data_IF_140566293900
#
_entry.id   IF_140566293900
#
_cell.length_a   1.000
_cell.length_b   1.000
_cell.length_c   1.000
_cell.angle_alpha   90.00
_cell.angle_beta   90.00
_cell.angle_gamma   90.00
#
_symmetry.space_group_name_H-M   'P 1'
#
loop_
_entity.id
_entity.type
_entity.pdbx_description
1 polymer ?
#
# COMPACT_ATOMS: atom_id res chain seq x y z
N UNK A 1 -9.16 -27.78 3.56
CA UNK A 1 -8.55 -27.48 4.69
C UNK A 1 -6.77 -26.26 3.70
N UNK A 2 -6.56 -25.50 4.23
CA UNK A 2 -5.51 -24.25 3.27
C UNK A 2 -4.52 -24.45 4.75
N UNK A 3 -2.98 -24.38 4.38
CA UNK A 3 -1.98 -24.24 5.46
C UNK A 3 -1.86 -22.91 5.98
N UNK A 4 -1.69 -23.00 6.90
CA UNK A 4 -1.03 -21.74 7.96
C UNK A 4 0.02 -21.56 8.26
N UNK A 5 0.93 -20.68 7.11
CA UNK A 5 2.25 -20.37 8.10
C UNK A 5 2.43 -19.96 9.07
N UNK A 6 2.87 -20.12 9.68
CA UNK A 6 2.89 -19.96 11.31
C UNK A 6 3.88 -18.62 11.85
N UNK A 7 3.55 -17.37 10.97
CA UNK A 7 4.44 -16.27 11.34
C UNK A 7 4.52 -15.27 12.42
N UNK A 8 3.71 -16.11 13.65
CA UNK A 8 4.12 -15.55 14.58
C UNK A 8 4.16 -16.01 15.93
N UNK A 9 5.75 -15.89 16.38
CA UNK A 9 6.19 -15.34 18.36
C UNK A 9 6.05 -14.34 18.70
N UNK A 10 5.89 -13.40 18.51
CA UNK A 10 5.79 -12.11 19.03
C UNK A 10 4.79 -11.15 19.14
N UNK A 11 3.89 -11.49 18.60
CA UNK A 11 2.11 -10.56 19.23
C UNK A 11 1.47 -10.97 20.07
N UNK A 12 2.00 -11.51 21.17
CA UNK A 12 0.84 -12.07 22.34
C UNK A 12 1.50 -11.75 23.61
N UNK A 13 2.20 -10.12 23.63
CA UNK A 13 2.55 -9.92 25.09
C UNK A 13 1.68 -8.27 25.18
N UNK A 14 1.08 -7.59 23.62
CA UNK A 14 0.01 -6.50 24.64
C UNK A 14 -1.18 -6.70 24.61
N UNK A 15 -1.49 -7.85 24.58
CA UNK A 15 -3.43 -8.45 24.78
C UNK A 15 -3.56 -8.33 25.81
N UNK A 16 -2.86 -8.57 27.14
CA UNK A 16 -2.99 -8.47 28.48
C UNK A 16 -3.24 -7.04 29.61
N UNK A 17 -2.81 -6.58 28.80
CA UNK A 17 -3.27 -4.73 29.42
C UNK A 17 -4.14 -3.76 29.29
N UNK A 18 -5.23 -4.32 28.57
CA UNK A 18 -6.61 -3.66 28.50
C UNK A 18 -7.65 -4.00 28.60
N UNK A 19 -7.59 -5.23 29.77
CA UNK A 19 -8.89 -5.99 30.61
C UNK A 19 -9.33 -5.60 31.99
N UNK A 20 -8.63 -4.18 32.89
CA UNK A 20 -8.74 -4.03 34.12
C UNK A 20 -9.04 -2.50 34.17
N UNK A 21 -10.45 -1.97 34.00
CA UNK A 21 -11.27 -1.15 34.82
C UNK A 21 -12.13 -0.76 34.84
N UNK A 22 -13.28 -0.63 36.05
CA UNK A 22 -14.43 -0.20 35.51
C UNK A 22 -15.12 0.79 35.55
N UNK A 23 -16.53 0.92 34.43
CA UNK A 23 -17.80 2.21 34.59
C UNK A 23 -18.06 2.52 35.57
N UNK A 24 -18.17 3.61 35.91
CA UNK A 24 -19.44 4.26 36.78
C UNK A 24 -20.02 5.63 35.96
N UNK A 25 -21.06 5.77 36.56
CA UNK A 25 -21.95 6.72 35.82
C UNK A 25 -22.75 8.29 36.33
N UNK A 26 -22.79 9.30 36.10
CA UNK A 26 -23.48 10.62 36.13
C UNK A 26 -24.14 10.83 36.93
N UNK A 27 -24.74 12.44 37.69
CA UNK A 27 -24.67 13.37 37.30
C UNK A 27 -24.53 14.69 38.40
N UNK A 28 -24.56 15.95 37.53
CA UNK A 28 -25.22 17.05 37.69
C UNK A 28 -24.63 18.58 37.20
N UNK A 29 -25.96 19.82 36.84
CA UNK A 29 -25.61 20.92 36.56
C UNK A 29 -26.86 21.44 38.18
N UNK A 30 -26.97 22.50 38.09
CA UNK A 30 -26.65 24.03 37.21
C UNK A 30 -26.62 25.44 38.08
N UNK A 31 -26.37 26.12 37.74
CA UNK A 31 -26.80 27.80 37.19
C UNK A 31 -26.29 29.04 37.17
N UNK A 32 -26.96 29.50 36.28
CA UNK A 32 -26.69 31.50 35.64
C UNK A 32 -27.05 32.56 36.63
N UNK A 33 -26.98 33.76 36.58
CA UNK A 33 -26.92 34.28 35.19
C UNK A 33 -26.44 35.79 35.82
N UNK A 34 -25.51 37.01 34.77
CA UNK A 34 -25.62 38.44 34.60
C UNK A 34 -25.51 38.92 33.67
N UNK A 35 -26.02 39.73 33.16
CA UNK A 35 -25.85 40.67 32.09
C UNK A 35 -25.70 42.73 32.25
N UNK A 36 -26.22 43.29 31.86
CA UNK A 36 -25.31 43.59 30.24
C UNK A 36 -24.40 45.03 30.52
N UNK A 37 -23.56 45.96 28.87
CA UNK A 37 -23.16 46.79 28.77
C UNK A 37 -22.62 47.72 28.76
N UNK A 38 -21.70 48.63 28.41
CA UNK A 38 -21.54 48.34 26.86
C UNK A 38 -20.63 49.53 26.40
N UNK A 39 -20.12 49.19 25.20
CA UNK A 39 -19.26 50.09 24.17
C UNK A 39 -18.19 51.00 24.61
N UNK A 40 -17.03 50.88 23.82
CA UNK A 40 -15.81 52.31 23.49
C UNK A 40 -15.01 51.28 22.45
N UNK A 41 -15.17 51.63 21.01
CA UNK A 41 -14.14 51.32 20.13
C UNK A 41 -12.99 52.60 20.52
N UNK A 42 -11.79 52.17 20.56
CA UNK A 42 -10.42 52.95 20.17
C UNK A 42 -9.29 52.27 20.28
N UNK A 43 -8.48 51.88 18.53
CA UNK A 43 -7.38 52.07 18.36
C UNK A 43 -5.66 51.14 19.22
N UNK A 44 -5.43 50.53 18.18
CA UNK A 44 -4.37 49.69 18.66
C UNK A 44 -3.30 50.19 18.84
N UNK A 45 -2.04 50.52 19.99
CA UNK A 45 -1.71 51.05 20.35
C UNK A 45 -0.28 49.41 20.49
N UNK A 46 0.57 49.26 20.12
CA UNK A 46 1.42 47.91 20.12
C UNK A 46 2.03 48.13 21.63
N UNK A 47 1.72 47.35 22.54
CA UNK A 47 2.98 46.84 23.73
C UNK A 47 3.00 45.51 23.83
N UNK A 48 4.44 45.71 23.79
CA UNK A 48 5.08 44.57 23.70
C UNK A 48 4.70 43.66 25.05
N UNK A 49 3.61 42.80 24.98
CA UNK A 49 3.56 41.60 26.17
C UNK A 49 4.16 40.08 26.07
N UNK A 50 4.92 40.15 26.89
CA UNK A 50 5.36 38.89 27.24
C UNK A 50 4.61 37.69 27.50
N UNK A 51 4.41 36.80 26.62
CA UNK A 51 3.50 35.56 26.24
C UNK A 51 4.14 34.52 27.28
N UNK A 52 4.11 33.95 28.47
CA UNK A 52 4.53 32.37 28.66
C UNK A 52 3.65 31.49 28.29
N UNK A 53 3.83 30.82 27.91
CA UNK A 53 3.64 29.64 28.27
C UNK A 53 2.36 29.08 26.87
N UNK A 54 2.54 27.76 26.35
CA UNK A 54 1.03 26.87 26.48
C UNK A 54 0.74 26.59 24.88
N UNK A 55 1.22 26.85 23.44
CA UNK A 55 0.89 26.89 22.23
C UNK A 55 1.24 25.69 21.99
N UNK A 56 -0.12 24.13 22.05
CA UNK A 56 0.35 22.81 21.52
C UNK A 56 0.81 22.60 20.19
N UNK A 57 2.06 21.65 20.05
CA UNK A 57 3.26 22.03 19.23
C UNK A 57 2.97 21.19 18.25
N UNK A 58 1.38 20.94 17.69
CA UNK A 58 0.91 20.23 16.63
C UNK A 58 0.01 21.43 15.93
N UNK A 59 -0.27 22.54 16.32
CA UNK A 59 -1.22 23.46 15.65
C UNK A 59 -0.18 24.54 15.60
N UNK A 60 1.34 24.93 15.72
CA UNK A 60 2.09 25.80 15.27
C UNK A 60 3.16 24.75 13.90
N UNK A 61 3.51 23.10 14.20
CA UNK A 61 3.72 22.51 13.10
C UNK A 61 2.93 23.13 11.80
N UNK A 62 1.24 23.15 11.60
CA UNK A 62 0.60 22.63 10.73
C UNK A 62 0.79 24.27 10.09
N UNK A 63 0.87 25.15 10.70
CA UNK A 63 0.73 26.39 10.29
C UNK A 63 2.41 26.90 9.47
N UNK A 64 2.81 26.98 10.71
CA UNK A 64 4.53 26.46 9.99
C UNK A 64 4.60 26.05 8.85
N UNK A 65 4.40 24.91 8.30
CA UNK A 65 4.13 24.23 7.16
C UNK A 65 3.55 25.00 5.98
N UNK A 66 2.07 25.51 6.63
CA UNK A 66 1.27 26.12 5.30
C UNK A 66 2.09 27.38 5.06
N UNK A 67 2.31 28.00 6.11
CA UNK A 67 3.67 29.48 5.35
C UNK A 67 4.57 29.55 4.94
N UNK A 68 5.65 27.85 4.78
CA UNK A 68 6.06 27.54 4.19
C UNK A 68 5.90 26.69 2.50
N UNK A 69 4.96 26.47 2.61
CA UNK A 69 4.32 26.36 1.14
C UNK A 69 3.95 26.68 0.44
N UNK A 70 3.23 27.99 1.04
CA UNK A 70 2.99 29.32 0.53
C UNK A 70 4.31 29.95 -0.11
N UNK A 71 5.00 30.17 0.88
CA UNK A 71 6.20 31.38 0.56
C UNK A 71 7.47 30.22 -1.05
N UNK A 72 7.04 28.84 -0.40
CA UNK A 72 7.78 28.50 -2.12
C UNK A 72 6.92 28.94 -2.88
N UNK A 73 5.78 28.68 -3.06
CA UNK A 73 4.72 29.05 -4.26
C UNK A 73 5.18 30.10 -4.41
N UNK A 74 4.56 31.52 -4.09
CA UNK A 74 5.09 32.56 -4.11
C UNK A 74 6.55 32.72 -5.15
N UNK A 75 7.96 32.38 -3.76
CA UNK A 75 8.69 32.30 -4.97
C UNK A 75 8.90 31.61 -6.16
N UNK A 76 8.71 30.46 -6.44
CA UNK A 76 8.59 29.57 -7.53
C UNK A 76 8.11 30.70 -8.38
N UNK A 77 6.39 31.01 -8.19
CA UNK A 77 6.06 31.94 -9.46
C UNK A 77 6.79 33.31 -9.76
N UNK A 78 7.37 33.90 -8.76
CA UNK A 78 8.24 35.08 -9.08
C UNK A 78 9.66 34.94 -9.59
N UNK A 79 10.07 33.87 -9.55
CA UNK A 79 11.80 34.39 -9.93
C UNK A 79 12.40 32.68 -10.75
N UNK A 80 11.29 31.92 -11.07
CA UNK A 80 11.48 30.91 -11.85
C UNK A 80 12.86 30.02 -11.56
N UNK A 81 12.71 28.59 -12.45
CA UNK A 81 13.94 27.33 -12.29
C UNK A 81 15.62 27.81 -11.92
N UNK A 82 16.14 29.10 -13.03
CA UNK A 82 17.45 29.44 -12.88
C UNK A 82 17.80 30.01 -11.66
N UNK A 83 17.21 30.66 -11.41
CA UNK A 83 17.71 31.81 -10.13
C UNK A 83 17.24 30.85 -8.64
N UNK A 84 17.21 29.59 -8.60
CA UNK A 84 17.24 28.80 -7.12
C UNK A 84 18.41 28.11 -6.48
N UNK A 85 18.95 27.93 -7.40
CA UNK A 85 20.77 27.66 -7.19
C UNK A 85 21.66 28.28 -6.91
N UNK A 86 21.74 29.43 -7.38
CA UNK A 86 22.42 30.82 -6.83
C UNK A 86 22.22 31.55 -5.40
N UNK A 87 20.99 31.17 -5.03
CA UNK A 87 20.47 31.44 -3.92
C UNK A 87 20.72 30.15 -2.80
N UNK A 88 20.76 29.10 -2.95
CA UNK A 88 21.26 27.97 -1.91
C UNK A 88 22.58 28.17 -1.35
N UNK A 89 23.15 28.35 -2.67
CA UNK A 89 24.64 29.15 -2.26
C UNK A 89 25.03 30.36 -1.50
N UNK A 90 24.03 31.00 -1.03
CA UNK A 90 24.15 32.17 0.05
C UNK A 90 23.86 31.95 1.20
N UNK A 91 22.67 30.87 1.37
CA UNK A 91 22.09 30.50 2.46
C UNK A 91 22.99 29.91 3.85
N UNK A 92 22.86 30.66 4.94
CA UNK A 92 23.88 30.02 5.56
C UNK A 92 23.54 28.55 6.54
N UNK A 93 24.90 28.65 6.17
CA UNK A 93 25.17 26.62 6.45
C UNK A 93 24.20 25.42 7.35
N UNK A 94 23.64 25.93 8.36
CA UNK A 94 22.58 25.30 9.67
C UNK A 94 21.74 25.66 8.40
N UNK A 95 20.93 26.53 7.91
CA UNK A 95 19.66 26.27 6.79
C UNK A 95 19.81 25.36 6.13
N UNK A 96 21.21 24.97 5.40
CA UNK A 96 21.17 24.02 4.19
C UNK A 96 21.33 22.74 4.76
N UNK A 97 21.91 22.64 6.32
CA UNK A 97 21.77 21.68 6.71
C UNK A 97 20.12 20.62 7.26
N UNK A 98 19.75 21.81 7.30
CA UNK A 98 18.06 21.47 7.55
C UNK A 98 17.60 21.56 6.17
N UNK A 99 17.75 22.11 5.20
CA UNK A 99 17.24 22.01 3.95
C UNK A 99 17.27 20.31 3.21
N UNK A 100 18.74 20.19 3.88
CA UNK A 100 19.24 19.32 3.32
C UNK A 100 18.51 17.42 4.04
N UNK A 101 18.48 17.67 5.45
CA UNK A 101 17.87 16.84 6.25
C UNK A 101 16.68 16.99 5.68
N UNK A 102 15.87 18.06 5.61
CA UNK A 102 14.59 17.67 4.93
C UNK A 102 14.28 17.46 3.98
N UNK A 103 15.14 17.36 3.10
CA UNK A 103 15.12 16.60 1.22
C UNK A 103 15.01 15.20 1.64
N UNK A 104 16.13 15.13 2.40
CA UNK A 104 16.89 13.82 3.09
C UNK A 104 15.78 12.85 3.57
N UNK A 105 14.98 13.54 4.48
CA UNK A 105 13.39 13.01 5.08
C UNK A 105 12.24 12.81 4.14
N UNK A 106 12.36 13.98 2.73
CA UNK A 106 11.50 13.37 2.48
C UNK A 106 11.68 12.34 1.19
N UNK A 107 12.81 12.71 0.62
CA UNK A 107 13.41 11.17 -0.10
C UNK A 107 13.50 9.97 1.18
N UNK A 108 13.38 10.06 2.84
CA UNK A 108 12.96 8.92 3.32
C UNK A 108 11.70 8.67 3.64
N UNK A 109 10.67 9.58 3.66
CA UNK A 109 9.31 9.14 3.63
C UNK A 109 8.82 8.40 2.50
N UNK A 110 9.35 7.54 2.83
CA UNK A 110 8.81 6.68 1.52
C UNK A 110 7.21 6.68 1.05
N UNK A 111 7.00 7.40 0.29
CA UNK A 111 5.40 6.32 -0.92
C UNK A 111 5.82 5.37 -0.73
N UNK A 112 4.67 5.21 -0.14
CA UNK A 112 4.35 3.39 0.17
C UNK A 112 4.23 2.35 -1.05
N UNK A 113 5.48 2.40 -1.29
CA UNK A 113 5.89 1.25 -2.79
C UNK A 113 6.02 0.56 -3.01
N UNK A 114 4.51 -0.36 -2.48
CA UNK A 114 3.68 -1.96 -1.86
C UNK A 114 4.71 -2.80 -2.85
N UNK A 115 4.93 -2.69 -4.03
CA UNK A 115 5.34 -3.65 -5.04
C UNK A 115 6.61 -3.34 -5.83
N UNK A 116 7.63 -2.84 -5.01
CA UNK A 116 9.44 -2.74 -5.00
C UNK A 116 9.37 -3.91 -5.30
N UNK A 117 9.72 -4.49 -3.99
CA UNK A 117 10.08 -6.27 -3.61
C UNK A 117 10.02 -7.25 -4.86
N UNK A 118 8.69 -6.54 -5.90
CA UNK A 118 8.92 -7.57 -7.26
C UNK A 118 10.69 -7.70 -8.06
N UNK A 119 11.37 -6.21 -7.28
CA UNK A 119 13.01 -6.44 -8.02
C UNK A 119 13.14 -7.83 -7.23
N UNK A 120 13.11 -8.04 -6.30
CA UNK A 120 13.75 -9.42 -6.09
C UNK A 120 13.82 -10.89 -7.50
N UNK A 121 12.72 -10.57 -8.04
CA UNK A 121 12.67 -11.64 -9.33
C UNK A 121 14.54 -11.69 -9.91
N UNK A 122 15.21 -10.13 -9.61
CA UNK A 122 16.42 -10.32 -10.09
C UNK A 122 17.49 -11.10 -9.40
N UNK A 123 17.23 -11.18 -8.34
CA UNK A 123 17.79 -12.03 -7.61
C UNK A 123 17.99 -13.46 -7.92
N UNK A 124 19.69 -13.83 -8.26
CA UNK A 124 20.09 -14.91 -8.70
C UNK A 124 19.36 -16.53 -7.91
N UNK A 125 19.23 -16.99 -8.80
CA UNK A 125 18.67 -18.41 -7.91
C UNK A 125 19.64 -19.21 -7.22
N UNK A 126 21.13 -19.02 -7.52
CA UNK A 126 22.27 -19.60 -7.29
C UNK A 126 22.20 -19.26 -5.72
N UNK A 127 21.56 -17.74 -5.43
CA UNK A 127 21.91 -17.16 -3.71
C UNK A 127 21.09 -17.70 -2.80
N UNK A 128 21.94 -18.34 -1.97
CA UNK A 128 21.66 -19.06 -0.64
C UNK A 128 21.20 -17.99 0.37
N UNK A 129 19.99 -17.33 0.55
CA UNK A 129 19.75 -16.28 1.73
C UNK A 129 19.40 -17.06 3.30
N UNK A 130 20.81 -17.48 3.90
CA UNK A 130 21.13 -18.18 4.64
C UNK A 130 21.24 -17.35 6.11
N UNK A 131 21.57 -15.87 5.84
CA UNK A 131 22.13 -15.06 6.95
C UNK A 131 21.31 -14.12 6.89
N UNK A 132 21.03 -12.90 7.70
CA UNK A 132 20.37 -11.69 7.90
C UNK A 132 20.79 -10.86 7.54
N UNK A 133 21.80 -10.94 6.95
CA UNK A 133 23.25 -10.03 6.37
C UNK A 133 22.09 -9.58 4.85
N UNK A 134 22.22 -10.56 4.35
CA UNK A 134 21.77 -10.93 2.89
C UNK A 134 20.43 -9.81 2.67
N UNK A 135 19.43 -9.80 3.32
CA UNK A 135 18.37 -9.42 3.69
C UNK A 135 18.48 -7.85 3.55
N UNK A 136 19.83 -7.07 3.25
CA UNK A 136 19.84 -5.48 3.17
C UNK A 136 20.44 -5.79 2.09
N UNK A 137 20.70 -6.28 1.15
CA UNK A 137 21.90 -6.85 -0.17
C UNK A 137 20.32 -6.61 -1.23
N UNK A 138 19.21 -7.39 -0.55
CA UNK A 138 18.04 -7.25 -1.59
C UNK A 138 17.27 -5.96 -1.91
N UNK A 139 17.41 -5.72 -3.68
CA UNK A 139 17.52 -4.69 -4.21
C UNK A 139 15.33 -4.84 -3.87
N UNK A 140 15.33 -3.52 -3.42
CA UNK A 140 13.45 -3.19 -3.46
C UNK A 140 12.55 -3.06 -1.89
N UNK A 141 13.44 -4.07 -1.28
CA UNK A 141 12.75 -4.32 -0.02
C UNK A 141 13.02 -2.68 0.43
N UNK A 142 11.66 -2.10 1.40
CA UNK A 142 11.83 -1.46 2.58
C UNK A 142 12.35 -1.75 3.87
N UNK A 143 12.43 -0.91 4.68
CA UNK A 143 13.31 -1.00 6.13
C UNK A 143 12.44 -1.95 6.66
N UNK A 144 11.06 -1.76 6.70
CA UNK A 144 9.89 -2.81 7.46
C UNK A 144 9.64 -4.18 7.00
N UNK A 145 10.15 -3.95 5.31
CA UNK A 145 10.47 -5.59 4.89
C UNK A 145 11.64 -6.19 4.78
N UNK A 146 12.63 -5.63 4.60
CA UNK A 146 13.68 -6.04 5.37
C UNK A 146 13.81 -6.59 6.61
N UNK A 147 13.20 -6.33 7.84
CA UNK A 147 12.84 -6.75 8.93
C UNK A 147 11.97 -8.30 9.18
N UNK A 148 11.35 -8.11 8.34
CA UNK A 148 10.22 -8.95 7.77
C UNK A 148 10.83 -10.36 7.23
N UNK A 149 12.47 -9.98 6.26
CA UNK A 149 13.19 -10.76 5.66
C UNK A 149 14.07 -11.75 6.36
N UNK A 150 14.01 -10.82 7.44
CA UNK A 150 15.44 -11.27 9.17
C UNK A 150 14.75 -11.61 9.62
N UNK A 151 13.45 -12.00 9.84
CA UNK A 151 12.93 -12.78 10.59
C UNK A 151 12.46 -14.11 10.36
N UNK A 152 11.78 -14.43 8.48
CA UNK A 152 11.48 -15.39 7.92
C UNK A 152 12.63 -15.83 6.95
N UNK A 153 13.46 -16.38 7.12
CA UNK A 153 15.02 -16.44 5.72
C UNK A 153 14.86 -17.44 4.97
N UNK A 154 13.99 -18.30 5.86
CA UNK A 154 13.14 -19.55 4.74
C UNK A 154 12.35 -19.86 3.92
N UNK A 155 11.49 -18.41 4.27
CA UNK A 155 10.31 -17.93 3.32
C UNK A 155 11.02 -16.93 1.91
N UNK A 156 12.01 -17.24 2.30
CA UNK A 156 12.50 -15.82 1.02
C UNK A 156 12.77 -16.38 -0.69
N UNK A 157 13.21 -17.58 -0.35
CA UNK A 157 13.56 -18.16 -1.68
C UNK A 157 11.67 -18.32 -2.27
N UNK A 158 10.70 -18.53 -1.15
CA UNK A 158 9.25 -18.81 -1.86
C UNK A 158 8.72 -17.13 -2.53
N UNK A 159 8.82 -16.18 -1.88
CA UNK A 159 9.12 -14.43 -2.16
C UNK A 159 9.81 -14.57 -3.09
N UNK A 160 10.92 -14.68 -3.34
CA UNK A 160 11.87 -14.82 -5.27
C UNK A 160 10.86 -15.20 -5.81
N UNK A 161 10.63 -16.45 -5.79
CA UNK A 161 10.20 -17.05 -6.50
C UNK A 161 8.08 -16.15 -6.86
N UNK A 162 7.99 -16.12 -6.20
CA UNK A 162 6.76 -15.10 -6.28
C UNK A 162 6.66 -14.03 -7.09
N UNK A 163 7.93 -13.50 -7.16
CA UNK A 163 8.43 -12.18 -7.81
C UNK A 163 8.35 -12.36 -9.23
N UNK A 164 8.93 -13.27 -9.52
CA UNK A 164 8.90 -13.86 -10.93
C UNK A 164 8.08 -14.46 -11.68
N UNK A 165 6.76 -15.46 -10.69
CA UNK A 165 6.04 -15.67 -11.37
C UNK A 165 4.63 -14.06 -11.27
N UNK A 166 4.69 -13.26 -10.63
CA UNK A 166 4.61 -12.10 -10.91
C UNK A 166 4.47 -11.48 -12.07
N UNK A 167 5.72 -11.00 -12.62
CA UNK A 167 6.13 -10.50 -13.89
C UNK A 167 6.08 -11.59 -14.67
N UNK A 168 5.89 -12.71 -14.87
CA UNK A 168 5.72 -13.72 -16.11
C UNK A 168 4.14 -13.92 -16.28
N UNK A 169 3.49 -13.81 -14.90
CA UNK A 169 2.02 -13.65 -15.10
C UNK A 169 1.34 -12.11 -15.86
N UNK A 170 1.67 -11.39 -15.21
CA UNK A 170 1.63 -10.18 -15.91
C UNK A 170 1.37 -9.80 -16.89
N UNK A 171 3.32 -9.77 -17.72
CA UNK A 171 3.32 -10.08 -19.12
C UNK A 171 2.73 -10.87 -20.04
N UNK A 172 2.32 -12.10 -19.56
CA UNK A 172 1.26 -13.01 -20.25
C UNK A 172 -0.06 -12.66 -19.91
N UNK A 173 -0.67 -12.12 -19.36
CA UNK A 173 -1.87 -11.76 -19.34
C UNK A 173 -2.20 -10.89 -20.08
N UNK A 174 -1.07 -9.68 -20.12
CA UNK A 174 -1.70 -8.55 -21.12
C UNK A 174 -1.01 -8.31 -22.34
N UNK A 175 -0.47 -9.72 -22.95
CA UNK A 175 0.35 -9.60 -24.15
C UNK A 175 -0.61 -9.44 -25.46
N UNK A 176 -1.77 -9.42 -25.47
CA UNK A 176 -2.43 -9.00 -26.22
C UNK A 176 -3.13 -7.54 -26.62
N UNK A 177 -2.71 -6.54 -24.86
CA UNK A 177 -3.26 -5.75 -24.87
C UNK A 177 -2.07 -3.88 -24.86
N UNK A 178 -3.09 -3.05 -25.57
CA UNK A 178 -1.83 -1.91 -25.91
C UNK A 178 -1.05 -1.62 -24.70
N UNK A 179 -1.42 -1.85 -23.30
CA UNK A 179 -0.43 -1.82 -22.33
C UNK A 179 -0.18 -3.43 -22.15
N UNK A 180 1.32 -4.03 -21.84
CA UNK A 180 1.51 -5.39 -22.03
C UNK A 180 2.39 -5.54 -21.03
N UNK A 181 2.18 -4.90 -19.89
CA UNK A 181 2.98 -4.76 -18.48
C UNK A 181 4.44 -5.27 -18.78
N UNK A 182 5.01 -4.51 -20.15
CA UNK A 182 6.51 -4.91 -19.95
C UNK A 182 7.36 -3.95 -18.68
N UNK A 183 6.98 -2.65 -18.29
CA UNK A 183 6.94 -1.57 -17.36
C UNK A 183 7.57 -2.36 -16.10
N UNK A 184 6.76 -3.57 -15.81
CA UNK A 184 7.03 -3.88 -14.45
C UNK A 184 8.52 -4.70 -14.23
N UNK A 185 8.91 -5.10 -15.38
CA UNK A 185 10.74 -5.29 -15.22
C UNK A 185 11.56 -4.36 -15.00
N UNK A 186 11.22 -3.08 -14.84
CA UNK A 186 12.23 -1.74 -14.56
C UNK A 186 12.04 -1.83 -12.58
N UNK A 187 11.26 -2.70 -12.17
CA UNK A 187 11.33 -3.24 -10.56
C UNK A 187 13.07 -2.52 -9.87
N UNK A 188 13.06 -2.03 -8.86
CA UNK A 188 12.17 -1.05 -8.40
C UNK A 188 11.78 0.29 -8.66
N UNK A 189 12.36 0.64 -9.84
CA UNK A 189 12.23 1.56 -10.42
C UNK A 189 11.28 2.14 -11.46
N UNK A 190 9.65 2.21 -10.87
CA UNK A 190 8.83 2.11 -12.04
C UNK A 190 8.55 3.42 -12.97
N UNK A 191 8.01 3.38 -13.77
CA UNK A 191 7.22 4.25 -14.67
C UNK A 191 6.11 4.65 -14.41
N UNK A 192 5.72 5.50 -15.34
CA UNK A 192 4.52 6.29 -14.57
C UNK A 192 2.65 5.61 -14.29
N UNK A 193 2.86 4.37 -15.58
CA UNK A 193 1.57 3.46 -15.26
C UNK A 193 1.85 2.94 -14.15
N UNK A 194 2.78 2.87 -13.60
CA UNK A 194 2.90 1.83 -11.65
C UNK A 194 3.29 2.51 -10.36
N UNK A 195 3.87 3.99 -10.67
CA UNK A 195 4.30 4.25 -9.84
C UNK A 195 3.18 5.76 -9.23
N UNK A 196 1.96 5.43 -10.25
CA UNK A 196 0.56 6.33 -10.01
C UNK A 196 -0.73 5.80 -9.44
N UNK A 197 -1.36 6.58 -9.32
CA UNK A 197 -2.94 5.29 -8.88
C UNK A 197 -3.37 4.87 -10.40
N UNK A 198 -3.26 4.71 -11.32
CA UNK A 198 -3.53 4.28 -12.25
C UNK A 198 -4.27 2.89 -12.35
N UNK A 199 -4.86 2.27 -13.64
CA UNK A 199 -6.01 0.95 -13.57
C UNK A 199 -4.51 -0.29 -13.83
N UNK A 200 -3.24 0.40 -13.88
CA UNK A 200 -2.45 -1.12 -14.38
C UNK A 200 -1.79 -1.01 -13.04
N UNK A 201 -1.38 -0.21 -12.17
CA UNK A 201 -1.04 0.09 -10.85
C UNK A 201 -1.50 -0.90 -9.85
N UNK A 202 -3.61 -0.85 -9.80
CA UNK A 202 -4.15 -1.22 -9.27
C UNK A 202 -4.29 -3.03 -9.72
N UNK A 203 -4.04 -3.46 -10.88
CA UNK A 203 -4.09 -4.50 -11.62
C UNK A 203 -2.89 -5.83 -10.84
N UNK A 204 -1.52 -4.41 -10.82
CA UNK A 204 -0.15 -5.16 -10.37
C UNK A 204 -0.47 -5.53 -8.79
N UNK A 205 -1.10 -4.38 -8.50
CA UNK A 205 -0.97 -4.75 -6.83
C UNK A 205 -1.74 -5.61 -6.30
N UNK A 206 -3.02 -5.91 -7.01
CA UNK A 206 -3.68 -7.21 -7.04
C UNK A 206 -3.04 -8.70 -6.89
N UNK A 207 -2.65 -8.61 -8.33
CA UNK A 207 -2.09 -9.63 -8.75
C UNK A 207 -0.66 -10.03 -7.57
N UNK A 208 -0.20 -8.93 -7.37
CA UNK A 208 1.25 -9.50 -6.20
C UNK A 208 0.83 -9.99 -5.12
N UNK A 209 -0.52 -9.17 -4.32
CA UNK A 209 -1.22 -10.06 -2.90
C UNK A 209 -1.22 -11.32 -3.36
N UNK A 210 -2.21 -11.58 -4.37
CA UNK A 210 -2.45 -12.98 -5.06
C UNK A 210 -1.22 -13.41 -5.12
N UNK A 211 -0.18 -13.49 -5.69
CA UNK A 211 0.73 -14.00 -6.08
C UNK A 211 1.55 -14.80 -5.16
N UNK A 212 1.81 -13.84 -4.06
CA UNK A 212 2.24 -14.29 -2.85
C UNK A 212 1.90 -15.30 -2.17
N UNK A 213 0.79 -15.43 -2.02
CA UNK A 213 -0.42 -15.74 -0.75
C UNK A 213 -0.66 -17.30 -1.66
N UNK A 214 -0.42 -17.10 -3.16
CA UNK A 214 -0.75 -18.29 -4.25
C UNK A 214 1.08 -19.18 -3.94
N UNK A 215 1.78 -18.50 -4.27
CA UNK A 215 2.76 -19.11 -3.96
C UNK A 215 3.79 -19.87 -2.60
N UNK A 216 2.97 -19.18 -1.05
CA UNK A 216 3.44 -19.44 -0.09
C UNK A 216 2.34 -20.81 0.17
N UNK A 217 0.81 -20.66 -0.27
CA UNK A 217 -0.03 -21.68 0.10
C UNK A 217 0.42 -22.70 -0.35
N UNK A 218 0.89 -22.80 -1.52
CA UNK A 218 1.73 -23.98 -2.85
C UNK A 218 2.82 -24.73 -1.94
N UNK A 219 3.87 -23.86 -1.84
CA UNK A 219 4.92 -24.38 -0.85
C UNK A 219 4.86 -24.94 0.07
N UNK A 220 3.92 -24.16 0.91
CA UNK A 220 3.28 -25.09 2.29
C UNK A 220 2.74 -26.23 1.81
N UNK A 221 2.13 -26.78 0.55
CA UNK A 221 1.08 -27.96 0.28
C UNK A 221 2.00 -28.81 -0.46
N UNK A 222 3.09 -28.31 -0.92
CA UNK A 222 3.97 -29.24 -1.61
C UNK A 222 5.04 -29.85 -0.29
N UNK A 223 5.43 -29.07 1.17
CA UNK A 223 6.71 -29.66 1.69
C UNK A 223 7.62 -28.64 1.66
N UNK A 224 7.57 -27.78 0.88
CA UNK A 224 8.84 -26.93 0.29
C UNK A 224 9.22 -26.12 1.36
N UNK A 225 8.12 -25.62 2.48
CA UNK A 225 8.31 -24.34 3.14
C UNK A 225 7.94 -25.08 4.51
N UNK A 226 9.01 -25.34 5.68
CA UNK A 226 8.76 -25.65 6.91
C UNK A 226 7.54 -24.77 7.79
N UNK A 227 7.07 -25.32 8.68
CA UNK A 227 5.98 -24.05 9.46
C UNK A 227 4.77 -24.20 9.40
N UNK A 228 4.45 -24.88 8.23
CA UNK A 228 3.01 -24.44 8.00
C UNK A 228 2.17 -26.06 8.46
N UNK A 229 0.99 -25.85 8.46
CA UNK A 229 0.00 -26.38 9.30
C UNK A 229 -1.67 -25.94 8.52
N UNK A 230 -2.11 -27.54 8.65
CA UNK A 230 -3.20 -27.60 7.58
C UNK A 230 -3.98 -26.82 8.24
N UNK A 231 -5.30 -25.72 8.14
CA UNK A 231 -6.37 -25.21 9.10
C UNK A 231 -7.21 -24.28 8.19
N UNK A 232 -8.05 -24.46 8.91
CA UNK A 232 -9.33 -23.26 8.35
C UNK A 232 -9.01 -21.78 7.60
N UNK A 233 -9.59 -21.29 6.79
CA UNK A 233 -9.04 -20.36 5.98
C UNK A 233 -9.91 -18.96 7.06
N UNK A 234 -9.04 -18.15 7.36
CA UNK A 234 -9.35 -17.13 8.63
C UNK A 234 -10.28 -16.23 7.37
N UNK A 235 -11.45 -15.70 8.18
CA UNK A 235 -12.56 -15.55 7.94
C UNK A 235 -12.21 -14.27 8.05
N UNK A 236 -11.53 -13.72 9.13
CA UNK A 236 -11.23 -12.34 9.32
C UNK A 236 -10.28 -11.93 8.21
N UNK A 237 -10.96 -10.57 7.94
CA UNK A 237 -10.05 -9.37 6.99
C UNK A 237 -9.15 -9.40 7.26
N UNK A 238 -7.83 -9.09 6.80
CA UNK A 238 -6.61 -8.75 7.72
C UNK A 238 -6.57 -6.86 8.48
N UNK A 239 -6.58 -7.23 9.74
CA UNK A 239 -7.12 -5.72 10.57
C UNK A 239 -5.66 -4.62 9.96
N UNK A 240 -6.03 -4.03 8.94
CA UNK A 240 -4.96 -2.90 8.68
C UNK A 240 -5.30 -1.91 9.86
N UNK A 241 -4.23 -1.40 10.70
CA UNK A 241 -3.69 -0.45 11.05
C UNK A 241 -4.35 0.50 10.48
N UNK A 242 -5.17 1.66 10.60
CA UNK A 242 -5.74 2.97 10.29
C UNK A 242 -5.28 3.82 10.24
N UNK A 243 -3.58 3.98 9.70
CA UNK A 243 -2.43 5.63 9.39
C UNK A 243 -3.13 6.25 8.45
N UNK A 244 -3.50 7.63 9.01
CA UNK A 244 -4.31 8.83 7.66
C UNK A 244 -3.31 8.81 6.63
N UNK A 245 -5.14 8.90 5.87
CA UNK A 245 -4.40 8.46 4.18
C UNK A 245 -4.09 9.90 3.44
N UNK A 246 -2.94 9.73 3.10
CA UNK A 246 -2.47 9.52 1.02
C UNK A 246 -3.51 8.82 0.30
N UNK A 247 -3.56 9.33 -0.71
CA UNK A 247 -4.94 8.55 -1.04
C UNK A 247 -4.20 6.82 -2.28
N UNK A 248 -3.33 6.94 -2.79
CA UNK A 248 -2.83 6.25 -3.45
C UNK A 248 -2.78 4.53 -2.56
N UNK A 249 -2.24 5.55 -1.19
CA UNK A 249 -1.77 4.09 -0.08
C UNK A 249 -3.26 3.10 -0.22
N UNK A 250 -4.66 4.17 0.35
CA UNK A 250 -5.17 3.08 0.53
C UNK A 250 -6.05 2.14 -1.09
N UNK A 251 -6.19 3.05 -1.90
CA UNK A 251 -6.13 2.70 -3.15
C UNK A 251 -5.01 1.20 -2.89
N UNK A 252 -3.98 1.36 -3.10
CA UNK A 252 -3.08 0.11 -2.97
C UNK A 252 -3.72 -1.02 -2.05
N UNK A 253 -3.83 -0.72 -0.54
CA UNK A 253 -4.10 -1.56 0.14
C UNK A 253 -5.86 -2.35 -0.14
N UNK A 254 -6.52 -1.24 -0.99
CA UNK A 254 -7.41 -2.22 -1.55
C UNK A 254 -7.67 -2.80 -2.63
N UNK A 255 -6.98 -2.55 -3.00
CA UNK A 255 -6.70 -3.99 -4.54
C UNK A 255 -5.70 -4.34 -4.16
N UNK A 256 -5.00 -4.74 -2.98
CA UNK A 256 -4.24 -5.84 -2.71
C UNK A 256 -4.84 -6.64 -1.86
N UNK A 257 -6.16 -6.40 -1.14
CA UNK A 257 -7.33 -7.16 -0.59
C UNK A 257 -8.21 -7.66 -1.60
N UNK A 258 -8.54 -7.20 -2.68
CA UNK A 258 -8.92 -7.57 -4.03
C UNK A 258 -8.14 -8.94 -4.24
N UNK A 259 -7.03 -8.86 -4.35
CA UNK A 259 -6.70 -9.82 -4.86
C UNK A 259 -5.73 -11.40 -3.88
N UNK A 260 -6.55 -10.81 -3.18
CA UNK A 260 -6.77 -12.11 -1.84
C UNK A 260 -7.89 -12.69 -2.16
N UNK A 261 -8.43 -11.81 -1.85
CA UNK A 261 -10.03 -12.26 -2.11
C UNK A 261 -10.43 -13.06 -3.37
N UNK A 262 -9.77 -13.01 -4.54
CA UNK A 262 -10.02 -13.28 -5.73
C UNK A 262 -9.70 -14.67 -5.58
N UNK A 263 -8.46 -15.12 -5.32
CA UNK A 263 -7.55 -15.92 -4.78
C UNK A 263 -8.32 -17.01 -3.78
N UNK A 264 -8.81 -16.63 -3.01
CA UNK A 264 -9.72 -17.10 -1.92
C UNK A 264 -11.01 -18.08 -2.69
N UNK A 265 -11.53 -17.17 -3.41
CA UNK A 265 -12.85 -17.38 -4.34
C UNK A 265 -12.51 -18.35 -5.52
N UNK A 266 -11.13 -19.01 -6.31
CA UNK A 266 -10.44 -19.79 -7.10
C UNK A 266 -10.08 -20.79 -6.47
N UNK A 267 -10.37 -21.31 -4.96
CA UNK A 267 -10.27 -22.63 -5.00
C UNK A 267 -11.42 -23.26 -4.85
N UNK A 268 -10.88 -24.64 -5.57
CA UNK A 268 -11.91 -25.46 -6.39
C UNK A 268 -11.77 -26.99 -4.81
N UNK A 269 -12.90 -27.53 -5.24
CA UNK A 269 -12.88 -28.66 -4.45
C UNK A 269 -12.19 -29.82 -5.14
N UNK A 270 -10.55 -30.83 -5.05
CA UNK A 270 -10.37 -31.87 -5.87
C UNK A 270 -10.72 -32.82 -4.11
N UNK A 271 -11.30 -33.61 -4.97
CA UNK A 271 -12.19 -35.08 -4.44
C UNK A 271 -10.99 -36.77 -4.87
N UNK A 272 -10.62 -37.30 -3.97
CA UNK A 272 -10.00 -39.08 -4.50
C UNK A 272 -11.04 -39.68 -3.57
N UNK A 273 -11.29 -40.67 -4.61
CA UNK A 273 -11.96 -41.68 -4.45
C UNK A 273 -11.14 -43.05 -3.87
N UNK A 274 -11.96 -43.63 -2.64
CA UNK A 274 -11.17 -44.40 -2.38
C UNK A 274 -12.44 -46.15 -2.33
N UNK A 275 -12.86 -45.93 -2.92
CA UNK A 275 -14.14 -47.08 -3.02
C UNK A 275 -13.21 -48.28 -3.70
N UNK A 276 -14.11 -49.71 -3.22
CA UNK A 276 -13.62 -50.79 -3.86
C UNK A 276 -13.98 -50.36 -5.17
N UNK A 277 -12.68 -51.05 -6.05
CA UNK A 277 -12.73 -51.34 -7.53
C UNK A 277 -13.07 -49.67 -8.55
N UNK A 278 -12.10 -48.91 -7.01
CA UNK A 278 -12.19 -46.92 -7.83
C UNK A 278 -13.51 -46.64 -7.81
N UNK A 279 -14.62 -47.15 -7.29
CA UNK A 279 -15.59 -46.40 -6.59
C UNK A 279 -15.87 -44.92 -5.94
N UNK A 280 -16.58 -44.52 -6.10
CA UNK A 280 -16.50 -42.96 -5.35
C UNK A 280 -17.64 -42.76 -4.29
N UNK A 281 -17.73 -44.53 -3.42
CA UNK A 281 -18.64 -44.48 -2.11
C UNK A 281 -18.05 -43.60 -1.18
N UNK A 282 -17.08 -43.89 -0.88
CA UNK A 282 -16.14 -43.38 0.08
C UNK A 282 -15.27 -42.09 -0.25
N UNK A 283 -14.97 -40.74 -0.63
CA UNK A 283 -14.30 -40.13 -1.09
C UNK A 283 -13.60 -38.82 -0.15
N UNK A 284 -12.35 -38.49 -0.32
CA UNK A 284 -11.54 -37.83 0.54
C UNK A 284 -11.40 -36.20 -0.40
N UNK A 285 -12.23 -35.16 -0.11
CA UNK A 285 -11.82 -33.99 -0.58
C UNK A 285 -11.66 -33.00 -0.35
N UNK A 286 -10.81 -32.10 -0.76
CA UNK A 286 -9.90 -30.54 -0.12
C UNK A 286 -10.06 -29.81 -1.19
N UNK A 287 -9.74 -28.57 -0.80
CA UNK A 287 -10.02 -27.29 -1.58
C UNK A 287 -8.41 -27.09 -2.11
N UNK A 288 -8.15 -26.88 -3.43
CA UNK A 288 -6.78 -26.94 -4.11
C UNK A 288 -7.02 -25.49 -4.44
N UNK A 289 -5.76 -25.08 -4.93
CA UNK A 289 -5.15 -23.97 -5.58
C UNK A 289 -5.63 -24.21 -6.76
N UNK A 290 -6.29 -23.42 -7.42
CA UNK A 290 -5.78 -23.26 -9.03
C UNK A 290 -4.41 -22.36 -9.35
N UNK A 291 -4.05 -22.87 -11.02
CA UNK A 291 -2.87 -21.92 -11.69
C UNK A 291 -3.32 -20.62 -11.51
N UNK A 292 -2.20 -20.26 -11.05
CA UNK A 292 -2.10 -18.48 -10.76
C UNK A 292 -2.49 -17.16 -12.31
N UNK A 293 -1.74 -17.77 -13.44
CA UNK A 293 -2.86 -17.82 -14.61
C UNK A 293 -4.54 -17.55 -14.67
N UNK A 294 -5.23 -18.54 -14.03
CA UNK A 294 -6.71 -18.14 -14.02
C UNK A 294 -7.42 -17.01 -13.28
N UNK A 295 -6.47 -17.32 -12.39
CA UNK A 295 -6.86 -16.44 -11.14
C UNK A 295 -6.15 -14.65 -11.67
N UNK A 296 -5.38 -14.68 -12.51
CA UNK A 296 -5.00 -13.52 -13.53
C UNK A 296 -5.51 -12.98 -14.80
N UNK A 297 -6.82 -13.80 -15.08
CA UNK A 297 -7.48 -13.50 -15.94
C UNK A 297 -8.70 -13.46 -15.01
N UNK A 298 -8.90 -13.62 -14.37
CA UNK A 298 -10.42 -13.07 -13.45
C UNK A 298 -10.00 -11.46 -13.43
N UNK A 299 -9.00 -11.19 -12.05
CA UNK A 299 -8.28 -9.98 -12.17
C UNK A 299 -8.08 -9.34 -13.09
N UNK A 300 -7.92 -9.94 -14.65
CA UNK A 300 -7.77 -8.85 -16.03
C UNK A 300 -9.56 -8.57 -16.09
N UNK A 301 -10.60 -9.42 -15.97
CA UNK A 301 -12.06 -9.35 -15.67
C UNK A 301 -11.91 -7.81 -14.95
N UNK A 302 -11.67 -7.85 -13.72
CA UNK A 302 -11.79 -6.60 -13.12
C UNK A 302 -11.13 -5.48 -12.76
N UNK A 303 -9.96 -5.62 -14.07
CA UNK A 303 -9.04 -4.36 -14.03
C UNK A 303 -9.93 -4.31 -15.28
N UNK A 304 -10.44 -4.70 -16.61
CA UNK A 304 -11.28 -3.95 -17.27
C UNK A 304 -12.23 -3.15 -16.86
N UNK A 305 -13.21 -3.59 -16.03
CA UNK A 305 -14.15 -2.98 -14.73
C UNK A 305 -13.98 -2.07 -14.03
N UNK A 306 -13.23 -1.44 -14.08
CA UNK A 306 -12.21 -1.32 -12.63
C UNK A 306 -13.27 -0.07 -12.58
N UNK A 307 -12.90 0.63 -11.55
CA UNK A 307 -13.85 2.09 -11.04
C UNK A 307 -13.05 3.45 -10.61
N UNK A 308 -13.07 4.15 -11.11
CA UNK A 308 -12.40 5.41 -10.69
C UNK A 308 -12.49 6.15 -9.69
N UNK A 309 -12.13 6.65 -8.60
CA UNK A 309 -12.05 6.78 -7.36
C UNK A 309 -11.30 7.91 -6.86
N UNK A 310 -12.23 9.26 -6.32
CA UNK A 310 -11.85 10.44 -5.82
C UNK A 310 -11.59 10.41 -3.98
N UNK A 311 -10.94 11.34 -4.08
CA UNK A 311 -11.00 11.80 -2.40
C UNK A 311 -12.30 12.07 -1.60
N UNK A 312 -13.38 12.24 -1.37
CA UNK A 312 -14.15 12.89 -0.29
C UNK A 312 -14.09 12.98 0.98
N UNK A 313 -13.82 13.86 1.50
CA UNK A 313 -14.24 13.99 3.32
C UNK A 313 -15.51 13.71 3.75
N UNK A 314 -15.56 12.69 4.62
CA UNK A 314 -17.00 12.16 5.05
C UNK A 314 -16.82 12.61 6.62
N UNK A 315 -17.33 13.51 7.10
CA UNK A 315 -17.41 13.94 8.64
C UNK A 315 -15.40 14.26 8.42
N UNK A 316 -15.06 13.76 9.88
CA UNK A 316 -13.36 13.77 10.31
C UNK A 316 -12.37 12.92 9.31
N UNK A 317 -12.71 12.12 8.50
CA UNK A 317 -12.52 11.28 7.89
C UNK A 317 -12.33 11.17 6.35
N UNK A 318 -11.00 10.82 6.08
CA UNK A 318 -11.57 11.03 4.02
C UNK A 318 -11.51 9.55 3.48
N UNK A 319 -12.77 9.37 2.78
CA UNK A 319 -12.49 8.26 1.74
C UNK A 319 -13.03 8.22 0.55
N UNK A 320 -12.68 7.34 -0.08
CA UNK A 320 -12.24 6.85 -1.71
C UNK A 320 -13.95 6.64 -2.21
N UNK A 321 -14.40 7.37 -2.66
CA UNK A 321 -15.80 6.99 -3.43
C UNK A 321 -15.79 6.83 -4.98
N UNK A 322 -16.42 6.41 -5.77
CA UNK A 322 -16.91 6.29 -7.12
C UNK A 322 -16.78 8.04 -7.58
N UNK A 323 -16.18 8.43 -8.96
CA UNK A 323 -16.21 9.81 -9.11
C UNK A 323 -17.34 9.61 -9.60
N UNK A 324 -18.16 8.89 -10.54
CA UNK A 324 -19.24 9.15 -11.24
C UNK A 324 -20.83 8.82 -10.47
N UNK A 325 -20.77 8.75 -9.19
CA UNK A 325 -21.99 8.52 -8.48
C UNK A 325 -21.92 8.76 -6.96
N UNK A 326 -21.84 9.78 -6.08
CA UNK A 326 -21.97 9.92 -5.44
C UNK A 326 -22.89 9.52 -3.68
N UNK A 327 -23.21 8.25 -4.44
CA UNK A 327 -23.98 6.96 -3.42
C UNK A 327 -23.67 5.72 -2.89
N UNK A 328 -22.71 5.35 -3.77
CA UNK A 328 -22.26 3.91 -2.92
C UNK A 328 -20.53 3.82 -2.87
N UNK A 329 -20.51 3.42 -1.62
CA UNK A 329 -19.27 2.65 -1.23
C UNK A 329 -18.42 1.87 -2.48
N UNK A 330 -16.86 1.87 -2.59
CA UNK A 330 -16.56 1.02 -3.11
C UNK A 330 -16.76 -0.32 -2.78
N UNK A 331 -17.35 -1.26 -3.80
CA UNK A 331 -17.36 -2.59 -3.20
C UNK A 331 -16.00 -3.21 -2.99
N UNK A 332 -16.16 -4.22 -1.94
CA UNK A 332 -14.67 -4.90 -1.13
C UNK A 332 -14.23 -6.05 -2.80
N UNK A 333 -15.10 -5.60 -3.47
CA UNK A 333 -14.50 -7.02 -5.04
C UNK A 333 -14.42 -6.54 -6.24
N UNK A 334 -14.20 -4.93 -6.34
CA UNK A 334 -14.38 -4.26 -7.45
C UNK A 334 -12.56 -4.22 -7.49
N UNK A 335 -11.70 -3.87 -8.69
CA UNK A 335 -10.60 -2.89 -8.19
C UNK A 335 -10.95 -1.30 -8.42
N UNK A 336 -9.91 -0.21 -8.31
CA UNK A 336 -10.35 1.12 -8.43
C UNK A 336 -8.79 1.77 -8.39
N UNK A 337 -9.02 2.99 -8.83
CA UNK A 337 -8.06 3.66 -9.26
C UNK A 337 -7.91 5.12 -9.10
N UNK A 338 -7.30 5.45 -9.25
CA UNK A 338 -7.32 7.49 -9.01
C UNK A 338 -7.12 8.69 -9.92
N UNK A 339 -6.10 7.65 -11.31
CA UNK A 339 -6.11 8.28 -12.36
C UNK A 339 -6.11 7.88 -13.41
N UNK A 340 -6.44 8.36 -14.37
CA UNK A 340 -6.59 7.81 -15.90
C UNK A 340 -5.17 7.44 -16.30
N UNK A 341 -5.50 6.13 -17.07
CA UNK A 341 -4.28 5.87 -17.58
C UNK A 341 -3.83 6.64 -18.86
N UNK A 342 -2.21 6.92 -19.33
CA UNK A 342 -2.44 7.16 -20.28
C UNK A 342 -2.22 6.54 -21.90
N UNK A 343 -1.99 7.56 -22.53
CA UNK A 343 -2.17 6.71 -24.50
C UNK A 343 -1.10 5.85 -24.07
N UNK A 344 -1.41 4.39 -24.37
CA UNK A 344 -0.04 3.54 -24.61
C UNK A 344 0.06 3.12 -26.36
N UNK A 345 -0.92 3.75 -27.01
CA UNK A 345 -0.66 3.77 -29.22
C UNK A 345 0.96 4.48 -28.89
N UNK A 346 0.89 5.31 -28.51
CA UNK A 346 2.31 5.91 -29.44
C UNK A 346 3.11 5.79 -28.51
N UNK A 347 4.24 5.75 -28.74
CA UNK A 347 5.90 5.71 -27.71
C UNK A 347 5.91 6.51 -26.30
N UNK A 348 6.16 6.30 -25.29
CA UNK A 348 6.55 7.31 -24.38
C UNK A 348 6.74 6.52 -23.30
N UNK A 349 8.30 6.90 -22.73
CA UNK A 349 9.37 5.50 -22.03
C UNK A 349 8.76 6.36 -20.68
N UNK A 350 8.35 8.05 -20.69
CA UNK A 350 7.44 8.78 -18.70
C UNK A 350 6.30 8.02 -18.55
N UNK A 351 5.50 7.34 -19.80
CA UNK A 351 4.02 6.47 -19.40
C UNK A 351 4.68 5.74 -19.06
N UNK A 352 5.60 4.58 -19.15
CA UNK A 352 5.47 3.59 -19.59
C UNK A 352 5.11 2.83 -21.02
N UNK A 353 4.63 3.78 -21.37
CA UNK A 353 4.41 3.22 -23.15
C UNK A 353 5.47 3.06 -23.87
N UNK A 354 5.54 2.11 -24.59
CA UNK A 354 6.09 1.04 -25.89
C UNK A 354 6.06 1.30 -26.95
N UNK A 355 4.53 2.10 -26.86
CA UNK A 355 3.60 2.17 -28.40
C UNK A 355 3.28 0.85 -29.13
N UNK A 356 2.67 0.41 -30.29
CA UNK A 356 1.69 -0.23 -30.80
C UNK A 356 2.09 -0.23 -32.13
N UNK A 357 3.23 0.40 -33.08
CA UNK A 357 3.42 -0.02 -34.48
C UNK A 357 4.60 -1.22 -34.75
N UNK A 358 5.16 -1.91 -33.96
CA UNK A 358 5.62 -3.34 -34.16
C UNK A 358 5.28 -4.21 -33.57
N UNK A 359 3.81 -4.36 -33.57
CA UNK A 359 2.70 -5.39 -32.36
C UNK A 359 2.31 -6.35 -33.07
#
# INVERSE_FOLDING_TARGET
MLIRADITPHIKAEEAAYKAAPRAAPPEQPRSPRSPRPLRARAARAEVVHLQGGANTRTAGKYIVQKIRKAFYYYYFFFGEADFLQQVEKMKPSLRFFLAGFLSLILQTGLCYGIKWIALSKTPSALALNQTQHCKQLEGLVVSQVQLCRSNLELMQTIIQAAREVIKTCRKTFSDMRWNCSSIELAPNYLLDLERGTRESAFVYALSAAAISHTIARACTTGDLPGCSCGPIPDAPMKMKKSGSQANKLMHLHNSEVGRQVLKASLEMKCKCHGVSGSCSIKTCWKGLQELRDIALDLKNKYLSATKVVHRPMGTRKYLVPKDIDIRPVKETELIYLQSSPDFCMKNEKVGSHGTQDR
#
